data_IF_182316421049
#
_entry.id   IF_182316421049
#
_cell.length_a   1.000
_cell.length_b   1.000
_cell.length_c   1.000
_cell.angle_alpha   90.00
_cell.angle_beta   90.00
_cell.angle_gamma   90.00
#
_symmetry.space_group_name_H-M   'P 1'
#
loop_
_entity.id
_entity.type
_entity.pdbx_description
1 polymer ?
#
# COMPACT_ATOMS: atom_id res chain seq x y z
N UNK A 1 -0.73 -16.24 25.54
CA UNK A 1 -0.19 -16.16 23.56
C UNK A 1 1.10 -16.11 23.25
N UNK A 2 1.60 -17.25 23.76
CA UNK A 2 3.32 -16.82 23.15
C UNK A 2 3.91 -16.70 22.11
N UNK A 3 5.46 -16.20 21.79
CA UNK A 3 5.94 -16.53 20.78
C UNK A 3 6.48 -15.73 19.63
N UNK A 4 5.84 -14.54 19.27
CA UNK A 4 5.66 -14.02 18.15
C UNK A 4 7.02 -12.80 17.68
N UNK A 5 8.46 -12.99 18.36
CA UNK A 5 9.52 -11.81 17.46
C UNK A 5 9.59 -11.85 15.85
N UNK A 6 9.38 -12.84 15.77
CA UNK A 6 9.74 -13.53 14.05
C UNK A 6 8.49 -13.70 13.23
N UNK A 7 7.38 -14.06 13.51
CA UNK A 7 5.69 -14.51 13.01
C UNK A 7 5.10 -12.87 12.90
N UNK A 8 5.32 -12.10 14.13
CA UNK A 8 5.11 -10.58 13.82
C UNK A 8 5.26 -9.35 12.62
N UNK A 9 6.75 -10.17 12.07
CA UNK A 9 7.61 -9.08 10.99
C UNK A 9 6.84 -9.86 9.62
N UNK A 10 6.63 -11.30 9.88
CA UNK A 10 6.23 -12.57 8.63
C UNK A 10 5.16 -11.80 8.07
N UNK A 11 4.36 -11.68 9.66
CA UNK A 11 2.60 -11.43 9.24
C UNK A 11 2.77 -9.88 8.50
N UNK A 12 3.27 -9.00 9.27
CA UNK A 12 3.45 -7.61 8.61
C UNK A 12 4.38 -7.39 7.48
N UNK A 13 4.67 -8.15 6.65
CA UNK A 13 5.20 -8.23 5.24
C UNK A 13 4.47 -8.79 4.42
N UNK A 14 3.57 -9.54 4.87
CA UNK A 14 2.92 -10.49 3.92
C UNK A 14 1.23 -9.47 4.23
N UNK A 15 1.18 -8.85 5.09
CA UNK A 15 -0.15 -7.84 4.86
C UNK A 15 0.59 -5.82 4.36
N UNK A 16 1.56 -6.04 3.82
CA UNK A 16 1.72 -4.78 3.51
C UNK A 16 2.12 -5.28 1.94
N UNK A 17 2.95 -6.52 1.22
CA UNK A 17 2.94 -6.60 0.29
C UNK A 17 1.61 -6.88 -0.17
N UNK A 18 0.67 -8.06 0.39
CA UNK A 18 -1.11 -8.06 -0.20
C UNK A 18 -1.64 -6.57 -0.22
N UNK A 19 -1.18 -5.91 0.97
CA UNK A 19 -1.96 -4.38 0.46
C UNK A 19 -1.46 -3.48 -1.05
N UNK A 20 -0.17 -3.44 -0.93
CA UNK A 20 0.07 -3.05 -2.36
C UNK A 20 0.19 -3.82 -3.64
N UNK A 21 -0.20 -5.21 -3.57
CA UNK A 21 -0.67 -5.84 -4.73
C UNK A 21 -2.16 -5.52 -5.23
N UNK A 22 -3.09 -5.54 -3.75
CA UNK A 22 -4.37 -5.56 -4.43
C UNK A 22 -4.93 -4.07 -4.53
N UNK A 23 -3.83 -2.94 -4.15
CA UNK A 23 -4.19 -1.61 -4.54
C UNK A 23 -3.73 -0.99 -6.10
N UNK A 24 -2.69 -2.15 -6.42
CA UNK A 24 -2.61 -1.98 -8.14
C UNK A 24 -3.19 -3.23 -8.68
N UNK A 25 -3.73 -4.17 -8.38
CA UNK A 25 -4.93 -4.95 -8.92
C UNK A 25 -6.13 -4.33 -9.25
N UNK A 26 -6.27 -3.01 -8.68
CA UNK A 26 -7.57 -2.53 -8.28
C UNK A 26 -7.45 -1.42 -9.15
N UNK A 27 -6.44 -0.49 -9.14
CA UNK A 27 -5.71 0.61 -10.27
C UNK A 27 -5.72 -0.08 -11.57
N UNK A 28 -4.82 -1.07 -11.87
CA UNK A 28 -5.09 -1.61 -13.19
C UNK A 28 -6.58 -1.71 -13.57
N UNK A 29 -7.41 -2.70 -13.04
CA UNK A 29 -8.73 -2.79 -13.51
C UNK A 29 -9.24 -1.90 -13.52
N UNK A 30 -9.44 -0.63 -13.04
CA UNK A 30 -9.95 0.35 -12.77
C UNK A 30 -9.75 1.58 -14.27
N UNK A 31 -8.01 1.00 -14.39
CA UNK A 31 -7.68 2.07 -15.47
C UNK A 31 -7.94 1.66 -16.95
N UNK A 32 -8.04 -0.36 -17.17
CA UNK A 32 -8.84 -0.86 -17.99
C UNK A 32 -10.53 -0.80 -18.37
N UNK A 33 -10.92 -0.94 -17.19
CA UNK A 33 -12.31 -0.25 -17.17
C UNK A 33 -12.83 1.19 -17.64
N UNK A 34 -11.71 1.92 -17.84
CA UNK A 34 -12.27 3.45 -17.89
C UNK A 34 -12.85 3.65 -19.48
N UNK A 35 -13.61 4.80 -19.76
CA UNK A 35 -14.36 4.71 -21.04
C UNK A 35 -13.04 5.58 -22.32
N UNK A 36 -12.37 5.09 -23.03
CA UNK A 36 -11.41 5.23 -23.51
C UNK A 36 -10.94 4.45 -24.90
N UNK A 37 -9.93 5.16 -25.22
CA UNK A 37 -8.56 3.89 -26.39
C UNK A 37 -8.28 2.52 -25.74
N UNK A 38 -7.80 2.77 -24.11
CA UNK A 38 -7.57 1.34 -23.52
C UNK A 38 -8.69 0.73 -23.13
N UNK A 39 -9.58 0.79 -23.45
CA UNK A 39 -10.85 -0.16 -22.76
C UNK A 39 -10.75 -1.27 -22.74
N UNK A 40 -10.39 -1.95 -21.92
CA UNK A 40 -10.37 -3.98 -22.26
C UNK A 40 -11.74 -4.43 -22.02
N UNK A 41 -12.05 -3.69 -20.03
CA UNK A 41 -13.44 -4.41 -19.79
C UNK A 41 -14.76 -3.19 -19.87
N UNK A 42 -15.38 -4.58 -20.75
CA UNK A 42 -17.25 -3.90 -20.96
C UNK A 42 -17.95 -3.74 -20.25
N UNK A 43 -17.56 -2.87 -18.67
CA UNK A 43 -18.48 -3.07 -17.57
C UNK A 43 -19.69 -1.79 -17.92
N UNK A 44 -21.08 -2.23 -17.23
CA UNK A 44 -22.16 -1.48 -16.78
C UNK A 44 -22.34 -1.64 -15.59
N UNK A 45 -21.79 -0.32 -14.21
CA UNK A 45 -20.95 0.90 -14.80
C UNK A 45 -19.43 1.06 -14.87
N UNK A 46 -19.06 1.78 -15.64
CA UNK A 46 -17.77 2.01 -16.03
C UNK A 46 -17.00 2.41 -14.57
N UNK A 47 -15.59 2.81 -14.73
CA UNK A 47 -14.92 2.93 -13.73
C UNK A 47 -14.51 4.89 -13.81
N UNK A 48 -15.50 5.52 -14.97
CA UNK A 48 -15.68 7.11 -15.12
C UNK A 48 -15.61 7.56 -13.80
N UNK A 49 -16.38 7.19 -12.86
CA UNK A 49 -17.07 7.89 -11.67
C UNK A 49 -15.56 8.20 -10.98
N UNK A 50 -14.63 7.58 -11.37
CA UNK A 50 -13.00 7.67 -10.48
C UNK A 50 -12.83 9.13 -11.24
N UNK A 51 -13.42 9.14 -12.25
CA UNK A 51 -12.45 10.74 -13.02
C UNK A 51 -13.51 12.43 -12.49
N UNK A 52 -14.33 11.73 -12.14
CA UNK A 52 -15.75 13.00 -10.96
C UNK A 52 -14.99 12.73 -9.92
N UNK A 53 -15.47 14.48 -9.71
CA UNK A 53 -15.51 14.91 -7.96
C UNK A 53 -16.45 14.16 -7.41
N UNK A 54 -16.19 13.77 -6.00
CA UNK A 54 -14.52 13.89 -5.45
C UNK A 54 -13.83 12.69 -5.06
N UNK A 55 -13.88 11.57 -6.13
CA UNK A 55 -13.25 10.11 -6.42
C UNK A 55 -12.06 10.54 -6.78
N UNK A 56 -12.25 12.06 -8.37
CA UNK A 56 -10.85 12.29 -8.92
C UNK A 56 -9.40 12.05 -7.87
N UNK A 57 -9.30 12.21 -6.51
CA UNK A 57 -8.50 12.16 -5.39
C UNK A 57 -8.02 10.49 -5.09
N UNK A 58 -8.88 10.01 -5.47
CA UNK A 58 -8.29 8.78 -5.29
C UNK A 58 -7.10 8.14 -5.94
N UNK A 59 -7.13 8.07 -7.54
CA UNK A 59 -5.80 7.46 -7.91
C UNK A 59 -5.09 9.21 -7.90
N UNK A 60 -5.41 10.31 -7.90
CA UNK A 60 -4.23 11.50 -7.96
C UNK A 60 -3.52 11.95 -6.17
N UNK A 61 -3.94 10.98 -5.57
CA UNK A 61 -3.75 11.88 -4.15
C UNK A 61 -3.68 10.45 -3.16
N UNK A 62 -5.02 9.55 -2.98
CA UNK A 62 -5.17 8.73 -1.99
C UNK A 62 -3.80 7.18 -2.10
N UNK A 63 -4.46 6.79 -3.34
CA UNK A 63 -3.51 5.59 -3.87
C UNK A 63 -1.81 5.47 -3.66
N UNK A 64 -1.76 6.86 -4.26
CA UNK A 64 0.21 6.89 -4.25
C UNK A 64 0.45 7.00 -2.28
N UNK A 65 -0.53 7.90 -1.64
CA UNK A 65 0.04 7.79 -0.54
C UNK A 65 -0.37 6.70 0.48
N UNK A 66 -1.41 5.80 0.19
CA UNK A 66 -1.61 4.09 0.65
C UNK A 66 -0.20 3.37 0.12
N UNK A 67 0.19 3.82 -1.04
CA UNK A 67 1.71 3.13 -1.70
C UNK A 67 2.41 3.23 -0.49
N UNK A 68 2.17 4.76 -0.35
CA UNK A 68 3.76 5.66 0.81
C UNK A 68 3.59 5.32 1.98
N UNK A 69 2.38 5.25 2.91
CA UNK A 69 2.09 3.96 3.93
C UNK A 69 2.53 2.80 4.25
N UNK A 70 2.46 1.77 2.81
CA UNK A 70 2.74 0.74 3.20
C UNK A 70 4.28 0.09 2.44
N UNK A 71 5.23 1.17 2.47
CA UNK A 71 6.41 1.12 1.75
C UNK A 71 7.06 2.05 2.88
N UNK A 72 6.68 2.62 4.15
CA UNK A 72 6.74 3.11 5.30
C UNK A 72 6.86 2.21 6.21
N UNK A 73 6.36 1.28 6.28
CA UNK A 73 5.45 0.64 7.35
C UNK A 73 6.82 -0.56 7.11
N UNK A 74 7.12 -1.09 5.81
CA UNK A 74 7.91 -2.10 5.25
C UNK A 74 9.53 -1.58 5.60
N UNK A 75 9.40 -0.57 5.42
CA UNK A 75 10.81 0.62 5.79
C UNK A 75 11.22 0.12 7.19
N UNK A 76 9.92 0.38 8.34
CA UNK A 76 10.06 0.48 9.40
C UNK A 76 10.49 -1.12 10.09
N UNK A 77 9.62 -2.13 9.01
CA UNK A 77 9.49 -3.70 9.79
C UNK A 77 11.62 -4.45 9.03
N UNK A 78 12.04 -3.84 8.18
CA UNK A 78 13.23 -3.99 7.70
C UNK A 78 14.03 -2.96 8.71
N UNK A 79 13.74 -2.39 9.84
CA UNK A 79 15.09 -1.87 10.22
C UNK A 79 15.26 -2.43 11.59
N UNK A 80 17.62 -2.93 11.37
CA UNK A 80 17.82 -3.78 12.48
C UNK A 80 17.09 -2.68 13.48
N UNK A 81 16.58 -3.51 14.58
CA UNK A 81 16.45 -3.05 16.09
C UNK A 81 17.50 -2.95 16.91
N UNK A 82 19.17 -2.92 16.34
CA UNK A 82 20.74 -2.58 16.82
C UNK A 82 20.77 -1.67 16.85
N UNK A 83 20.21 -0.29 16.43
CA UNK A 83 20.57 0.87 16.54
C UNK A 83 19.74 1.84 18.06
N UNK A 84 18.56 1.08 18.29
CA UNK A 84 18.28 2.33 19.25
C UNK A 84 18.85 1.82 20.63
N UNK A 85 19.06 0.97 20.95
CA UNK A 85 19.90 0.37 22.39
C UNK A 85 21.33 1.08 22.56
N UNK A 86 22.11 1.15 21.29
CA UNK A 86 23.83 2.39 21.56
C UNK A 86 22.90 4.02 21.68
N UNK A 87 21.77 4.13 21.67
CA UNK A 87 21.50 5.40 21.48
C UNK A 87 20.95 5.82 23.19
N UNK A 88 20.57 4.38 23.88
CA UNK A 88 19.95 4.82 24.99
C UNK A 88 21.53 4.56 25.91
N UNK A 89 22.31 3.77 25.74
CA UNK A 89 23.55 3.08 26.59
C UNK A 89 24.51 4.11 26.39
N UNK A 90 24.66 5.04 25.04
CA UNK A 90 25.58 5.99 24.57
C UNK A 90 25.39 7.36 25.26
N UNK A 91 24.41 7.56 26.05
CA UNK A 91 24.73 9.06 26.93
C UNK A 91 25.10 8.69 27.86
N UNK A 92 26.27 8.77 28.26
CA UNK A 92 27.15 8.99 29.41
C UNK A 92 27.43 10.18 29.56
#
# INVERSE_FOLDING_TARGET
>A
FFGQGRFRRFEGLLWNTFGIASLANALLISLFSLPGQYRAFATVPDSAFLTLAPFVWLPGFVFPVAIGVHILSLRELLRPQGRQLRKFLGRK
#
